data_IF_732401166878
#
_entry.id   IF_732401166878
#
_cell.length_a   1.000
_cell.length_b   1.000
_cell.length_c   1.000
_cell.angle_alpha   90.00
_cell.angle_beta   90.00
_cell.angle_gamma   90.00
#
_symmetry.space_group_name_H-M   'P 1'
#
loop_
_entity.id
_entity.type
_entity.pdbx_description
1 polymer ?
#
# COMPACT_ATOMS: atom_id res chain seq x y z
N UNK A 1 27.43 54.27 29.48
CA UNK A 1 27.19 52.87 29.77
C UNK A 1 26.95 51.89 30.98
N UNK A 2 27.87 52.37 32.17
CA UNK A 2 28.01 52.07 33.33
C UNK A 2 26.70 51.69 34.19
N UNK A 3 26.01 53.16 33.69
CA UNK A 3 25.01 53.36 35.17
C UNK A 3 23.42 52.79 34.67
N UNK A 4 23.28 52.38 33.38
CA UNK A 4 22.30 51.42 32.90
C UNK A 4 22.36 50.02 33.12
N UNK A 5 23.72 49.60 33.32
CA UNK A 5 23.77 48.29 34.03
C UNK A 5 23.02 47.91 35.44
N UNK A 6 23.62 49.39 36.11
CA UNK A 6 22.74 49.01 37.41
C UNK A 6 21.45 49.35 37.85
N UNK A 7 20.99 49.88 37.13
CA UNK A 7 19.42 50.70 37.06
C UNK A 7 19.02 48.60 36.53
N UNK A 8 19.20 48.11 35.44
CA UNK A 8 18.47 47.12 35.24
C UNK A 8 19.20 45.52 36.63
N UNK A 9 19.86 45.77 36.89
CA UNK A 9 20.39 44.93 38.14
C UNK A 9 19.11 44.99 39.09
N UNK A 10 18.92 46.70 39.51
CA UNK A 10 18.23 46.73 40.65
C UNK A 10 16.60 46.44 40.30
N UNK A 11 16.08 46.55 39.20
CA UNK A 11 14.79 46.19 38.76
C UNK A 11 14.73 44.84 38.55
N UNK A 12 15.81 44.03 38.32
CA UNK A 12 15.57 42.51 38.43
C UNK A 12 15.02 41.78 39.34
N UNK A 13 15.78 42.65 40.39
CA UNK A 13 15.62 42.17 41.97
C UNK A 13 14.07 42.14 42.82
N UNK A 14 13.57 42.96 42.29
CA UNK A 14 11.99 43.45 43.01
C UNK A 14 11.30 42.21 42.46
N UNK A 15 10.79 41.62 43.63
CA UNK A 15 9.67 40.12 43.12
C UNK A 15 9.01 40.28 42.54
N UNK A 16 7.88 41.57 42.67
CA UNK A 16 6.82 42.01 41.22
C UNK A 16 7.44 41.41 39.74
N UNK A 17 8.48 42.12 39.50
CA UNK A 17 8.75 42.13 38.34
C UNK A 17 9.83 40.86 37.33
N UNK A 18 10.33 40.39 38.85
CA UNK A 18 10.37 39.00 38.25
C UNK A 18 9.42 37.84 38.16
N UNK A 19 8.31 38.38 38.98
CA UNK A 19 7.18 36.97 38.37
C UNK A 19 6.53 37.66 36.89
N UNK A 20 6.31 39.07 36.35
CA UNK A 20 6.06 39.68 35.27
C UNK A 20 7.01 39.42 34.32
N UNK A 21 8.36 38.64 34.23
CA UNK A 21 8.92 38.03 33.28
C UNK A 21 9.02 36.69 33.35
N UNK A 22 8.92 36.07 34.05
CA UNK A 22 8.34 34.55 34.11
C UNK A 22 7.00 34.20 33.55
N UNK A 23 5.94 34.85 33.82
CA UNK A 23 4.68 34.83 33.21
C UNK A 23 4.88 35.74 31.69
N UNK A 24 5.74 36.40 31.14
CA UNK A 24 6.42 36.66 30.08
C UNK A 24 7.31 35.52 29.03
N UNK A 25 8.38 35.11 30.19
CA UNK A 25 8.77 33.82 29.23
C UNK A 25 7.91 32.65 29.51
N UNK A 26 6.86 32.43 29.85
CA UNK A 26 5.86 31.17 29.85
C UNK A 26 5.05 31.73 28.32
N UNK A 27 4.70 32.67 28.77
CA UNK A 27 3.97 33.20 27.27
C UNK A 27 4.33 32.96 26.00
N UNK A 28 6.22 33.41 25.88
CA UNK A 28 6.84 33.36 24.50
C UNK A 28 6.89 31.91 24.19
N UNK A 29 7.10 31.36 25.30
CA UNK A 29 7.61 29.43 25.49
C UNK A 29 6.40 28.89 24.65
N UNK A 30 4.91 29.34 25.21
CA UNK A 30 3.56 29.04 24.96
C UNK A 30 3.10 29.62 23.26
N UNK A 31 3.87 30.53 22.90
CA UNK A 31 3.49 30.76 20.77
C UNK A 31 4.37 30.30 20.40
N UNK A 32 5.76 30.01 21.25
CA UNK A 32 7.06 29.15 20.16
C UNK A 32 6.32 28.32 20.10
N UNK A 33 5.79 27.13 20.56
CA UNK A 33 5.22 25.93 20.49
C UNK A 33 3.91 25.56 19.69
N UNK A 34 3.38 26.50 19.55
CA UNK A 34 2.06 26.93 18.77
C UNK A 34 2.63 26.88 17.20
N UNK A 35 3.29 27.88 17.25
CA UNK A 35 4.10 28.08 15.75
C UNK A 35 4.64 26.84 15.38
N UNK A 36 5.45 25.72 16.38
CA UNK A 36 6.03 25.03 15.99
C UNK A 36 5.09 23.70 15.68
N UNK A 37 3.76 23.81 15.74
CA UNK A 37 2.71 22.87 15.35
C UNK A 37 2.13 23.21 13.96
N UNK A 38 2.84 24.07 13.55
CA UNK A 38 1.69 24.91 12.25
C UNK A 38 3.47 25.05 11.79
N UNK A 39 4.33 24.39 11.88
CA UNK A 39 5.10 24.27 10.54
C UNK A 39 4.99 22.86 10.10
N UNK A 40 3.88 22.74 9.02
CA UNK A 40 3.88 21.96 8.19
C UNK A 40 5.10 21.29 7.89
N UNK A 41 5.55 19.72 8.11
CA UNK A 41 7.05 18.64 7.57
C UNK A 41 7.22 19.41 6.92
N UNK A 42 8.35 20.38 6.38
CA UNK A 42 8.68 20.27 5.23
C UNK A 42 8.41 19.02 4.19
N UNK A 43 7.78 18.91 3.30
CA UNK A 43 7.45 17.81 2.47
C UNK A 43 8.54 17.74 2.00
N UNK A 44 9.49 16.45 2.31
CA UNK A 44 10.59 15.54 1.39
C UNK A 44 10.05 16.26 0.26
N UNK A 45 10.92 16.67 -0.30
CA UNK A 45 11.08 17.13 -1.52
C UNK A 45 11.61 15.68 -2.54
N UNK A 46 10.46 14.85 -2.33
CA UNK A 46 10.67 13.52 -3.36
C UNK A 46 11.11 14.23 -4.74
N UNK A 47 12.15 14.34 -5.33
CA UNK A 47 12.55 14.63 -6.61
C UNK A 47 11.91 13.93 -7.36
N UNK A 48 11.12 14.42 -8.23
CA UNK A 48 10.55 13.62 -9.15
C UNK A 48 11.39 13.27 -10.12
N UNK A 49 11.79 11.80 -9.56
CA UNK A 49 12.05 11.26 -10.95
C UNK A 49 11.14 10.44 -11.79
N UNK A 50 11.84 10.89 -12.72
CA UNK A 50 10.69 10.73 -13.75
C UNK A 50 9.63 9.04 -14.06
N UNK A 51 8.22 8.62 -13.84
CA UNK A 51 7.78 7.63 -13.94
C UNK A 51 8.78 6.65 -14.82
N UNK A 52 9.12 7.03 -16.08
CA UNK A 52 9.98 6.47 -17.36
C UNK A 52 11.08 6.09 -16.74
N UNK A 53 11.59 6.98 -15.69
CA UNK A 53 12.84 6.56 -15.61
C UNK A 53 13.18 5.18 -15.04
N UNK A 54 12.12 4.45 -14.42
CA UNK A 54 11.92 3.38 -13.40
C UNK A 54 11.22 1.67 -14.20
N UNK A 55 11.08 2.19 -15.90
CA UNK A 55 11.13 1.31 -16.77
C UNK A 55 12.34 0.43 -17.30
N UNK A 56 12.41 -0.62 -17.00
CA UNK A 56 13.35 -1.28 -17.75
C UNK A 56 13.49 -1.88 -19.02
N UNK A 57 14.62 -1.37 -20.21
CA UNK A 57 14.73 -1.28 -21.47
C UNK A 57 13.90 -2.47 -22.00
N UNK A 58 13.18 -2.72 -23.03
CA UNK A 58 12.16 -3.30 -23.66
C UNK A 58 11.24 -3.96 -23.06
N UNK A 59 10.84 -3.38 -22.00
CA UNK A 59 9.58 -3.64 -20.98
C UNK A 59 8.37 -2.24 -21.23
N UNK A 60 7.04 -2.78 -21.10
CA UNK A 60 5.78 -1.05 -21.26
C UNK A 60 5.56 -1.56 -19.76
N UNK A 61 5.45 -0.61 -18.91
CA UNK A 61 3.96 -0.42 -18.33
C UNK A 61 2.80 -0.10 -19.11
N UNK A 62 1.47 -1.46 -18.95
CA UNK A 62 0.50 -1.52 -19.75
C UNK A 62 -0.47 -0.91 -18.09
N UNK A 63 -1.44 -0.61 -18.11
CA UNK A 63 -2.51 -0.07 -16.96
C UNK A 63 -3.51 -1.04 -17.16
N UNK A 64 -3.68 -1.54 -16.14
CA UNK A 64 -5.52 -2.79 -16.13
C UNK A 64 -6.01 -2.41 -14.68
N UNK A 65 -7.26 -2.72 -15.55
CA UNK A 65 -8.47 -2.40 -14.47
C UNK A 65 -9.03 -3.92 -14.43
N UNK A 66 -8.72 -4.08 -13.13
CA UNK A 66 -8.43 -5.60 -12.27
C UNK A 66 -9.86 -5.66 -11.00
N UNK A 67 -10.83 -6.58 -11.69
CA UNK A 67 -12.24 -6.71 -10.21
C UNK A 67 -11.62 -6.05 -9.06
N UNK A 68 -10.94 -7.45 -8.78
CA UNK A 68 -10.54 -7.41 -7.03
C UNK A 68 -9.68 -6.80 -6.96
N UNK A 69 -9.49 -5.06 -7.43
CA UNK A 69 -8.50 -4.26 -6.95
C UNK A 69 -8.67 -3.63 -5.67
N UNK A 70 -9.53 -3.92 -4.54
CA UNK A 70 -9.87 -3.20 -3.54
C UNK A 70 -9.56 -4.36 -2.70
N UNK A 71 -9.43 -6.29 -2.88
CA UNK A 71 -8.64 -6.76 -2.24
C UNK A 71 -6.93 -7.19 -2.26
N UNK A 72 -6.31 -6.79 -3.38
CA UNK A 72 -5.52 -6.48 -3.50
C UNK A 72 -4.13 -5.30 -2.96
N UNK A 73 -5.45 -4.20 -2.86
CA UNK A 73 -4.65 -3.33 -1.88
C UNK A 73 -3.83 -3.74 -0.48
N UNK A 74 -4.55 -4.59 0.33
CA UNK A 74 -4.22 -4.46 1.60
C UNK A 74 -3.42 -6.08 1.60
N UNK A 75 -2.90 -6.58 0.46
CA UNK A 75 -1.55 -7.62 0.17
C UNK A 75 -0.61 -7.28 -0.70
N UNK A 76 -0.54 -6.03 -1.18
CA UNK A 76 0.59 -5.78 -2.50
C UNK A 76 1.08 -4.19 -1.89
N UNK A 77 2.25 -4.29 -1.82
CA UNK A 77 3.37 -3.06 -1.18
C UNK A 77 3.53 -2.32 -2.30
N UNK A 78 5.09 -2.28 -2.61
CA UNK A 78 5.38 -1.64 -4.21
C UNK A 78 5.00 -2.40 -5.24
N UNK A 79 5.11 -3.95 -5.64
CA UNK A 79 4.76 -4.38 -6.16
C UNK A 79 4.61 -5.81 -5.78
N UNK A 80 3.61 -6.66 -6.39
CA UNK A 80 3.12 -8.13 -6.57
C UNK A 80 3.49 -8.71 -7.83
N UNK A 81 3.67 -10.39 -7.97
CA UNK A 81 3.28 -11.15 -8.60
C UNK A 81 2.23 -12.02 -8.68
N UNK A 82 1.52 -11.54 -10.13
CA UNK A 82 0.18 -12.30 -10.59
C UNK A 82 0.19 -13.16 -11.22
N UNK A 83 -0.73 -13.79 -11.35
CA UNK A 83 -1.69 -14.76 -13.04
C UNK A 83 -2.93 -13.97 -13.14
N UNK A 84 -2.96 -13.25 -14.13
CA UNK A 84 -4.33 -12.79 -14.89
C UNK A 84 -4.74 -13.83 -15.27
N UNK A 85 -6.69 -13.65 -15.09
CA UNK A 85 -7.80 -14.06 -15.62
C UNK A 85 -8.43 -13.41 -16.51
N UNK A 86 -9.20 -13.67 -17.28
CA UNK A 86 -10.43 -13.16 -17.39
C UNK A 86 -11.51 -13.91 -16.92
N UNK A 87 -12.25 -13.07 -15.84
CA UNK A 87 -13.42 -13.62 -15.63
C UNK A 87 -14.59 -14.26 -16.66
N UNK A 88 -14.95 -15.13 -15.58
CA UNK A 88 -15.83 -16.69 -16.40
C UNK A 88 -17.30 -15.70 -16.11
N UNK A 89 -18.38 -15.40 -17.12
CA UNK A 89 -19.55 -14.50 -16.87
C UNK A 89 -20.45 -15.67 -16.75
N UNK A 90 -20.01 -17.18 -16.55
CA UNK A 90 -21.21 -17.87 -16.26
C UNK A 90 -21.55 -18.45 -14.70
N UNK A 91 -19.88 -18.38 -13.99
CA UNK A 91 -19.41 -19.15 -13.15
C UNK A 91 -19.73 -20.48 -12.78
N UNK A 92 -19.50 -21.27 -13.85
CA UNK A 92 -19.43 -22.26 -14.34
C UNK A 92 -18.22 -22.66 -15.13
N UNK A 93 -17.45 -22.21 -16.07
CA UNK A 93 -16.43 -22.25 -16.57
C UNK A 93 -15.55 -21.66 -15.73
N UNK A 94 -13.87 -22.24 -15.32
CA UNK A 94 -12.59 -21.89 -15.46
C UNK A 94 -12.16 -20.33 -15.64
N UNK A 95 -12.14 -19.19 -15.33
CA UNK A 95 -11.60 -18.48 -16.17
C UNK A 95 -10.24 -18.27 -16.86
N UNK A 96 -10.24 -18.20 -18.21
CA UNK A 96 -8.84 -18.12 -18.93
C UNK A 96 -7.95 -17.45 -17.99
N UNK A 97 -6.41 -18.46 -18.52
CA UNK A 97 -5.39 -17.50 -18.34
C UNK A 97 -4.84 -16.60 -19.00
N UNK A 98 -4.91 -15.71 -19.13
CA UNK A 98 -4.42 -14.15 -19.97
C UNK A 98 -2.90 -14.12 -19.79
N UNK A 99 -1.92 -13.91 -18.40
CA UNK A 99 -1.00 -13.90 -18.47
C UNK A 99 -0.51 -14.16 -16.72
N UNK A 100 0.56 -14.58 -17.11
CA UNK A 100 1.36 -15.80 -15.71
C UNK A 100 2.87 -15.16 -15.37
N UNK A 101 2.46 -15.29 -14.04
CA UNK A 101 3.77 -14.49 -12.98
C UNK A 101 4.14 -13.00 -13.90
N UNK A 102 3.17 -12.57 -14.00
CA UNK A 102 3.42 -10.80 -14.23
C UNK A 102 3.32 -9.96 -13.52
N UNK A 103 4.24 -9.02 -13.14
CA UNK A 103 4.74 -8.27 -12.01
C UNK A 103 3.54 -6.77 -12.27
N UNK A 104 2.82 -6.70 -11.20
CA UNK A 104 1.56 -5.88 -10.93
C UNK A 104 2.14 -4.91 -10.21
N UNK A 105 2.38 -3.50 -10.72
CA UNK A 105 2.61 -2.37 -9.80
C UNK A 105 1.46 -1.28 -10.00
N UNK A 106 1.56 -0.72 -8.59
CA UNK A 106 0.50 0.38 -8.00
C UNK A 106 1.53 1.82 -9.09
N UNK A 107 0.23 2.88 -9.45
CA UNK A 107 0.54 3.41 -10.00
C UNK A 107 0.89 4.60 -9.00
N UNK A 108 2.16 5.63 -9.39
CA UNK A 108 2.67 6.17 -8.60
C UNK A 108 1.79 7.29 -8.33
N UNK A 109 1.37 7.77 -9.22
CA UNK A 109 0.57 8.76 -8.79
C UNK A 109 -0.74 9.07 -9.00
N UNK A 110 -1.39 7.63 -8.51
CA UNK A 110 -2.54 6.83 -8.18
C UNK A 110 -2.50 5.53 -8.20
N UNK A 111 -2.49 5.58 -6.53
CA UNK A 111 -2.66 3.97 -6.02
C UNK A 111 -3.75 2.86 -6.18
N UNK A 112 -4.86 3.50 -6.89
CA UNK A 112 -5.99 2.72 -7.10
C UNK A 112 -5.85 1.97 -8.40
N UNK A 113 -4.91 2.67 -8.87
CA UNK A 113 -4.49 1.89 -10.35
C UNK A 113 -3.37 1.43 -10.54
N UNK A 114 -3.43 0.14 -11.22
CA UNK A 114 -2.72 -1.06 -10.97
C UNK A 114 -2.03 -0.95 -12.63
N UNK A 115 -0.51 -1.13 -12.92
CA UNK A 115 -0.20 -1.59 -14.27
C UNK A 115 0.56 -2.82 -14.11
N UNK A 116 0.67 -3.65 -15.31
CA UNK A 116 0.95 -4.38 -15.57
C UNK A 116 2.71 -4.41 -16.27
N UNK A 117 3.67 -4.63 -15.79
CA UNK A 117 5.09 -4.71 -16.26
C UNK A 117 5.21 -5.86 -17.28
N UNK A 118 5.34 -5.63 -18.62
CA UNK A 118 5.31 -6.97 -19.21
C UNK A 118 6.05 -6.29 -20.69
N UNK A 119 6.33 -7.31 -21.25
CA UNK A 119 7.24 -7.28 -22.82
C UNK A 119 6.92 -6.32 -23.60
N UNK A 120 7.56 -5.42 -24.03
CA UNK A 120 6.70 -4.70 -24.66
C UNK A 120 6.11 -5.26 -26.02
N UNK A 121 6.53 -6.28 -26.92
CA UNK A 121 5.86 -7.03 -27.87
C UNK A 121 4.99 -8.38 -27.48
N UNK A 122 4.43 -7.92 -25.94
CA UNK A 122 3.46 -8.49 -25.74
C UNK A 122 2.58 -7.74 -24.83
N UNK A 123 2.96 -6.46 -24.68
CA UNK A 123 1.53 -5.42 -24.10
C UNK A 123 0.63 -5.60 -25.20
N UNK A 124 0.58 -5.38 -26.46
CA UNK A 124 -0.51 -5.56 -27.48
C UNK A 124 -1.76 -6.42 -27.18
N UNK A 125 -0.82 -7.62 -26.90
CA UNK A 125 -1.49 -9.13 -26.12
C UNK A 125 -2.65 -9.00 -25.37
N UNK A 126 -2.07 -7.92 -24.65
CA UNK A 126 -2.35 -7.70 -23.25
C UNK A 126 -3.61 -6.62 -23.56
N UNK A 127 -3.94 -5.68 -23.83
CA UNK A 127 -4.51 -4.77 -24.69
C UNK A 127 -5.51 -5.21 -25.44
N UNK A 128 -5.55 -6.21 -25.94
CA UNK A 128 -6.51 -7.27 -26.21
C UNK A 128 -7.48 -7.86 -26.12
N UNK A 129 -7.39 -7.72 -24.06
CA UNK A 129 -8.28 -8.80 -23.74
C UNK A 129 -9.52 -7.78 -23.12
N UNK A 130 -10.14 -9.32 -23.16
CA UNK A 130 -11.69 -8.31 -22.50
C UNK A 130 -10.86 -8.38 -21.14
N UNK A 131 -11.94 -6.89 -20.85
CA UNK A 131 -11.71 -6.10 -19.08
C UNK A 131 -13.12 -5.72 -18.55
N UNK A 132 -12.80 -6.06 -17.47
CA UNK A 132 -12.00 -6.21 -16.30
C UNK A 132 -11.49 -7.80 -16.65
N UNK A 133 -9.74 -7.79 -15.87
CA UNK A 133 -9.25 -8.62 -15.80
C UNK A 133 -9.45 -9.29 -13.96
N UNK A 134 -8.72 -10.73 -13.34
CA UNK A 134 -8.70 -10.72 -12.53
C UNK A 134 -7.88 -11.35 -12.46
N UNK A 135 -6.95 -10.85 -11.13
CA UNK A 135 -5.62 -10.82 -10.43
C UNK A 135 -5.55 -12.05 -9.66
N UNK A 136 -4.60 -12.80 -9.29
CA UNK A 136 -4.47 -13.67 -8.53
C UNK A 136 -3.19 -13.65 -7.75
N UNK A 137 -2.92 -13.28 -6.65
CA UNK A 137 -1.51 -12.77 -5.96
C UNK A 137 -0.58 -14.47 -5.75
N UNK A 138 0.84 -14.36 -6.79
CA UNK A 138 1.37 -15.38 -6.08
C UNK A 138 2.27 -15.48 -4.94
N UNK A 139 2.33 -16.21 -4.54
CA UNK A 139 3.51 -16.37 -3.33
C UNK A 139 4.73 -16.30 -3.41
N UNK A 140 5.23 -15.53 -2.70
CA UNK A 140 7.05 -14.80 -3.33
C UNK A 140 8.07 -15.98 -2.72
N UNK A 141 7.09 -17.52 -2.32
CA UNK A 141 7.62 -18.48 -2.10
C UNK A 141 8.64 -19.28 -3.16
N UNK A 142 9.73 -19.59 -2.84
CA UNK A 142 10.82 -20.35 -3.51
C UNK A 142 10.63 -21.53 -2.93
N UNK A 143 9.89 -22.33 -4.33
CA UNK A 143 9.19 -23.75 -4.31
C UNK A 143 8.61 -24.12 -3.32
N UNK A 144 7.54 -24.43 -2.97
CA UNK A 144 6.82 -25.09 -2.39
C UNK A 144 5.57 -25.78 -3.21
N UNK A 145 5.37 -27.22 -3.29
CA UNK A 145 4.31 -28.02 -3.98
C UNK A 145 2.84 -27.66 -2.90
N UNK A 146 2.73 -26.07 -3.61
CA UNK A 146 0.86 -26.09 -2.89
C UNK A 146 -0.41 -27.32 -3.45
N UNK A 147 -0.01 -28.76 -3.19
CA UNK A 147 -0.81 -29.64 -3.43
C UNK A 147 -2.44 -28.76 -2.51
N UNK A 148 -3.21 -28.35 -3.45
CA UNK A 148 -4.35 -28.88 -3.22
C UNK A 148 -4.86 -29.74 -2.84
N UNK A 149 -5.54 -30.26 -1.67
CA UNK A 149 -5.70 -31.17 -0.96
C UNK A 149 -7.09 -31.45 -0.81
N UNK A 150 -7.87 -31.70 -2.55
CA UNK A 150 -9.00 -32.34 -3.13
C UNK A 150 -9.15 -33.32 -2.07
N UNK A 151 -10.20 -33.21 -0.46
CA UNK A 151 -10.01 -34.16 0.36
C UNK A 151 -11.52 -34.51 -0.41
N UNK A 152 -11.47 -36.05 -1.10
CA UNK A 152 -12.68 -36.28 -1.87
C UNK A 152 -13.49 -36.82 -0.14
N UNK A 153 -14.50 -36.22 0.01
CA UNK A 153 -15.24 -36.52 0.75
C UNK A 153 -15.25 -38.24 0.84
N UNK A 154 -14.58 -38.83 2.03
CA UNK A 154 -14.66 -40.34 2.10
C UNK A 154 -15.98 -40.73 2.72
N UNK A 155 -16.76 -41.23 1.71
CA UNK A 155 -18.03 -41.94 1.65
C UNK A 155 -18.21 -42.87 3.26
N UNK A 156 -18.77 -42.42 4.02
CA UNK A 156 -19.00 -43.61 5.13
C UNK A 156 -19.94 -44.54 4.99
N UNK A 157 -19.38 -45.95 5.07
CA UNK A 157 -20.18 -46.73 4.70
C UNK A 157 -20.90 -47.23 6.11
N UNK A 158 -21.95 -46.81 5.94
CA UNK A 158 -22.99 -47.23 6.90
C UNK A 158 -22.89 -48.72 7.00
N UNK A 159 -22.07 -49.06 7.60
CA UNK A 159 -22.22 -50.13 8.47
C UNK A 159 -23.43 -50.88 8.98
N UNK A 160 -25.25 -51.26 8.32
CA UNK A 160 -25.86 -51.94 9.25
C UNK A 160 -25.83 -52.79 10.15
N UNK A 161 -26.02 -52.56 11.21
CA UNK A 161 -25.96 -53.66 12.07
C UNK A 161 -27.09 -54.68 11.95
N UNK A 162 -27.00 -55.90 11.51
CA UNK A 162 -27.98 -57.04 11.23
C UNK A 162 -28.75 -57.46 12.51
N UNK A 163 -29.83 -56.99 12.71
CA UNK A 163 -30.51 -57.23 13.71
C UNK A 163 -32.09 -56.32 13.56
N UNK A 164 -32.35 -55.60 12.59
CA UNK A 164 -33.79 -55.70 12.47
C UNK A 164 -34.64 -56.10 10.71
N UNK A 165 -35.04 -56.90 10.13
CA UNK A 165 -35.61 -57.19 9.41
C UNK A 165 -36.93 -58.21 10.14
N UNK A 166 -38.18 -58.16 9.17
CA UNK A 166 -39.63 -58.09 10.39
C UNK A 166 -40.11 -59.56 10.95
#
# INVERSE_FOLDING_TARGET
>A
MKDLKKHFTVWFQNPRNRMSLMAGLVILSMLAVYQAQTAVPEAVKVENASPDEYIPEGYSLVPLMIQNSEALQSLIGAFAVVNLYTPSMDGITKGTLVGKKIKLLRSPNNPEQFSALVPSDEAALLLAQPHPLMAVVLSRAKNEKSEMINKKPKKSRVQYLPGDAP
#
